data_IF_519117697712
#
_entry.id   IF_519117697712
#
_cell.length_a   1.000
_cell.length_b   1.000
_cell.length_c   1.000
_cell.angle_alpha   90.00
_cell.angle_beta   90.00
_cell.angle_gamma   90.00
#
_symmetry.space_group_name_H-M   'P 1'
#
loop_
_entity.id
_entity.type
_entity.pdbx_description
1 polymer ?
#
# COMPACT_ATOMS: atom_id res chain seq x y z
N UNK A 1 16.34 -1.26 -20.46
CA UNK A 1 15.22 -0.19 -19.32
C UNK A 1 16.25 0.26 -18.52
N UNK A 2 16.67 1.50 -17.81
CA UNK A 2 16.91 2.11 -16.62
C UNK A 2 16.39 1.25 -15.51
N UNK A 3 16.97 2.01 -14.32
CA UNK A 3 16.48 1.48 -13.38
C UNK A 3 15.08 1.89 -12.91
N UNK A 4 14.91 3.64 -13.57
CA UNK A 4 14.01 4.32 -12.85
C UNK A 4 13.18 4.01 -13.99
N UNK A 5 13.58 3.50 -15.20
CA UNK A 5 12.42 2.98 -16.38
C UNK A 5 11.24 2.19 -16.22
N UNK A 6 12.32 0.90 -15.11
CA UNK A 6 12.10 -0.06 -14.97
C UNK A 6 10.83 0.17 -13.88
N UNK A 7 11.00 0.48 -12.58
CA UNK A 7 10.16 1.00 -11.45
C UNK A 7 8.89 1.69 -12.40
N UNK A 8 9.01 2.66 -12.66
CA UNK A 8 7.93 3.34 -13.43
C UNK A 8 6.97 2.51 -14.30
N UNK A 9 7.78 2.13 -15.26
CA UNK A 9 7.07 0.82 -16.05
C UNK A 9 6.12 -0.08 -15.44
N UNK A 10 6.68 -0.95 -14.32
CA UNK A 10 6.29 -1.61 -13.22
C UNK A 10 4.91 -0.86 -12.68
N UNK A 11 4.95 -0.26 -12.16
CA UNK A 11 3.91 0.53 -11.33
C UNK A 11 2.74 1.29 -12.71
N UNK A 12 3.16 1.50 -13.89
CA UNK A 12 2.52 1.45 -14.82
C UNK A 12 1.48 0.27 -15.28
N UNK A 13 1.85 -0.55 -15.39
CA UNK A 13 1.86 -1.79 -15.38
C UNK A 13 0.42 -2.11 -14.54
N UNK A 14 0.96 -2.44 -13.47
CA UNK A 14 -0.13 -2.27 -12.08
C UNK A 14 -1.56 -1.73 -12.44
N UNK A 15 -1.35 -0.18 -12.40
CA UNK A 15 -2.19 0.49 -13.05
C UNK A 15 -3.03 -0.03 -13.71
N UNK A 16 -2.56 0.00 -15.12
CA UNK A 16 -3.71 -0.65 -16.54
C UNK A 16 -4.12 -1.65 -16.33
N UNK A 17 -3.52 -2.55 -15.04
CA UNK A 17 -4.50 -4.30 -15.19
C UNK A 17 -5.11 -3.73 -14.45
N UNK A 18 -5.29 -3.07 -12.99
CA UNK A 18 -5.81 -2.69 -11.67
C UNK A 18 -7.23 -1.62 -13.04
N UNK A 19 -7.10 -0.62 -13.44
CA UNK A 19 -7.91 0.15 -14.07
C UNK A 19 -8.78 -1.01 -15.20
N UNK A 20 -8.27 -1.92 -15.76
CA UNK A 20 -9.09 -2.61 -16.65
C UNK A 20 -9.96 -3.53 -15.76
N UNK A 21 -9.34 -3.87 -14.63
CA UNK A 21 -10.08 -4.98 -14.15
C UNK A 21 -10.80 -4.64 -13.05
N UNK A 22 -11.08 -3.30 -12.62
CA UNK A 22 -11.55 -2.94 -11.26
C UNK A 22 -12.37 -1.72 -11.78
N UNK A 23 -12.27 -0.66 -12.64
CA UNK A 23 -12.54 0.29 -13.05
C UNK A 23 -12.86 0.19 -14.32
N UNK A 24 -12.74 -0.80 -15.42
CA UNK A 24 -13.39 -1.07 -16.75
C UNK A 24 -12.56 -0.21 -17.54
N UNK A 25 -11.53 -0.12 -17.30
CA UNK A 25 -10.45 0.92 -18.47
C UNK A 25 -10.96 2.39 -18.27
N UNK A 26 -11.96 2.76 -17.24
CA UNK A 26 -12.48 4.45 -17.22
C UNK A 26 -11.34 5.20 -16.80
N UNK A 27 -10.17 4.66 -16.02
CA UNK A 27 -9.60 5.64 -15.00
C UNK A 27 -8.66 6.31 -16.11
N UNK A 28 -8.56 7.67 -16.11
CA UNK A 28 -7.31 8.49 -17.18
C UNK A 28 -5.77 7.84 -16.73
N UNK A 29 -4.69 8.08 -17.65
CA UNK A 29 -3.27 8.38 -17.19
C UNK A 29 -2.96 9.11 -15.88
N UNK A 30 -2.07 8.54 -14.90
CA UNK A 30 -1.67 9.28 -13.81
C UNK A 30 0.10 9.82 -14.05
N UNK A 31 0.55 10.85 -13.91
CA UNK A 31 2.22 10.88 -13.21
C UNK A 31 2.58 10.10 -12.30
N UNK A 32 2.92 8.67 -12.21
CA UNK A 32 3.72 8.52 -10.80
C UNK A 32 4.47 9.15 -10.11
N UNK A 33 4.26 9.25 -8.49
CA UNK A 33 5.68 10.25 -8.30
C UNK A 33 6.32 9.37 -7.03
N UNK A 34 7.43 8.79 -6.12
CA UNK A 34 7.93 7.93 -5.25
C UNK A 34 8.33 9.37 -4.24
N UNK A 35 7.26 9.39 -3.29
CA UNK A 35 7.64 10.33 -2.11
C UNK A 35 7.60 9.87 -1.06
N UNK A 36 8.65 10.08 -0.22
CA UNK A 36 9.03 10.01 1.22
C UNK A 36 7.75 10.85 2.09
N UNK A 37 6.62 10.29 3.10
CA UNK A 37 5.91 11.20 3.98
C UNK A 37 5.97 10.13 4.83
N UNK A 38 5.60 10.92 6.31
CA UNK A 38 5.79 10.29 7.06
C UNK A 38 4.28 10.33 7.56
N UNK A 39 3.66 8.53 7.80
CA UNK A 39 2.46 8.45 8.16
C UNK A 39 1.36 8.26 6.74
N UNK A 40 1.82 8.19 5.59
CA UNK A 40 1.18 7.64 4.34
C UNK A 40 1.73 6.43 3.22
N UNK A 41 0.87 5.46 3.14
CA UNK A 41 1.39 4.79 2.24
C UNK A 41 1.43 5.10 1.04
N UNK A 42 0.60 6.26 0.30
CA UNK A 42 0.68 6.75 -1.10
C UNK A 42 -0.28 7.85 -0.48
N UNK A 43 -0.14 8.66 -1.83
CA UNK A 43 -1.54 9.82 -1.74
C UNK A 43 -1.90 9.82 -3.66
N UNK A 44 -3.68 9.80 -3.77
CA UNK A 44 -3.88 10.96 -5.31
C UNK A 44 -3.97 12.61 -5.07
N UNK A 45 -2.87 13.19 -6.06
CA UNK A 45 -3.37 14.49 -6.05
C UNK A 45 -3.68 14.94 -7.36
N UNK A 46 -5.12 15.55 -7.39
CA UNK A 46 -6.25 15.75 -8.54
C UNK A 46 -5.29 16.90 -8.96
N UNK A 47 -5.27 16.99 -10.26
CA UNK A 47 -4.76 17.77 -11.30
C UNK A 47 -3.53 18.57 -11.22
N UNK A 48 -2.62 17.75 -10.32
CA UNK A 48 -1.36 18.32 -9.80
C UNK A 48 -0.31 18.63 -10.87
N UNK A 49 -0.23 18.43 -11.86
CA UNK A 49 1.09 19.02 -13.52
C UNK A 49 0.17 19.08 -14.06
N UNK A 50 1.10 20.87 -15.39
CA UNK A 50 0.19 20.61 -16.58
C UNK A 50 1.57 20.81 -17.28
N UNK A 51 1.02 20.29 -18.65
CA UNK A 51 1.71 20.40 -19.31
C UNK A 51 2.04 21.59 -20.11
N UNK A 52 3.52 21.55 -20.87
CA UNK A 52 3.14 23.31 -21.65
C UNK A 52 2.34 23.45 -22.53
N UNK A 53 1.45 22.57 -23.15
CA UNK A 53 -0.10 22.69 -23.88
C UNK A 53 -1.31 23.27 -22.70
N UNK A 54 -1.36 23.16 -21.75
CA UNK A 54 -2.01 23.21 -20.79
C UNK A 54 -2.60 22.02 -20.33
N UNK A 55 -2.76 21.39 -20.84
CA UNK A 55 -3.54 20.05 -20.25
C UNK A 55 -2.76 19.58 -18.90
N UNK A 56 -4.04 19.34 -17.84
CA UNK A 56 -3.57 18.69 -16.30
C UNK A 56 -3.61 17.24 -16.77
N UNK A 57 -2.86 16.69 -15.56
CA UNK A 57 -3.11 14.96 -15.24
C UNK A 57 -2.51 15.19 -13.95
N UNK A 58 -3.38 14.22 -13.17
CA UNK A 58 -3.29 13.34 -11.42
C UNK A 58 -2.14 13.14 -11.81
N UNK A 59 -1.95 13.41 -9.80
CA UNK A 59 -0.20 12.46 -9.89
C UNK A 59 -1.23 11.05 -8.49
N UNK A 60 -0.59 10.08 -8.60
CA UNK A 60 -0.25 9.07 -7.64
C UNK A 60 1.05 8.93 -7.04
N UNK A 61 1.05 9.12 -5.78
CA UNK A 61 2.43 9.07 -5.21
C UNK A 61 2.33 7.59 -4.34
N UNK A 62 3.45 6.77 -4.31
CA UNK A 62 3.99 6.21 -3.66
C UNK A 62 4.83 5.82 -2.77
N UNK A 63 4.75 5.94 -1.43
CA UNK A 63 6.02 5.92 0.20
C UNK A 63 6.46 4.58 -0.21
N UNK A 64 8.01 4.61 -0.96
CA UNK A 64 8.74 3.99 -0.78
C UNK A 64 9.56 3.43 0.37
N UNK A 65 9.15 4.35 1.61
CA UNK A 65 9.62 3.61 2.96
C UNK A 65 9.06 2.86 3.61
N UNK A 66 8.02 2.09 3.01
CA UNK A 66 7.01 1.37 3.62
C UNK A 66 7.27 0.02 2.50
N UNK A 67 7.06 0.08 1.57
CA UNK A 67 7.24 -1.22 0.47
C UNK A 67 8.24 -2.12 0.90
N UNK A 68 9.38 -2.34 1.44
CA UNK A 68 10.22 -3.11 2.21
C UNK A 68 9.85 -4.08 3.39
N UNK A 69 8.94 -3.41 4.23
CA UNK A 69 8.07 -4.55 5.28
C UNK A 69 6.98 -4.92 4.79
N UNK A 70 6.19 -3.86 4.10
CA UNK A 70 4.73 -4.41 3.61
C UNK A 70 4.80 -5.90 2.40
N UNK A 71 3.98 -6.51 3.10
CA UNK A 71 3.91 -7.53 1.43
C UNK A 71 3.01 -7.18 0.34
N UNK A 72 3.35 -7.59 -0.71
CA UNK A 72 3.30 -7.38 -1.84
C UNK A 72 1.48 -6.85 -2.70
N UNK A 73 0.62 -7.78 -1.55
CA UNK A 73 -0.50 -7.24 -1.68
C UNK A 73 -0.95 -5.89 -0.90
N UNK A 74 -0.33 -5.65 -0.03
CA UNK A 74 -0.30 -4.05 0.58
C UNK A 74 0.07 -3.18 -0.30
N UNK A 75 1.19 -3.29 -1.37
CA UNK A 75 1.56 -2.31 -2.17
C UNK A 75 0.33 -2.08 -2.84
N UNK A 76 -0.41 -3.26 -3.76
CA UNK A 76 -0.86 -3.00 -4.61
C UNK A 76 -2.31 -2.50 -4.12
N UNK A 77 -2.77 -2.96 -2.68
CA UNK A 77 -3.69 -2.14 -2.26
C UNK A 77 -3.85 -0.81 -2.03
N UNK A 78 -2.58 -0.23 -1.74
CA UNK A 78 -2.30 0.94 -1.39
C UNK A 78 -2.55 1.95 -3.02
N UNK A 79 -1.98 1.24 -4.21
CA UNK A 79 -2.39 1.86 -5.36
C UNK A 79 -3.84 1.70 -5.42
N UNK A 80 -4.63 0.46 -5.29
CA UNK A 80 -6.20 0.84 -5.94
C UNK A 80 -6.55 1.34 -4.74
N UNK A 81 -6.15 1.48 -4.03
CA UNK A 81 -7.06 2.70 -2.96
C UNK A 81 -7.34 4.38 -3.40
N UNK A 82 -5.38 4.31 -4.15
CA UNK A 82 -5.38 5.77 -4.49
C UNK A 82 -5.53 6.05 -5.79
N UNK A 83 -6.40 4.78 -6.60
CA UNK A 83 -7.30 4.42 -8.00
C UNK A 83 -8.71 5.15 -7.60
N UNK A 84 -9.28 4.50 -6.68
CA UNK A 84 -10.63 4.82 -6.07
C UNK A 84 -10.54 6.19 -5.90
N UNK A 85 -9.46 7.58 -5.02
CA UNK A 85 -9.63 8.74 -5.01
C UNK A 85 -9.80 9.24 -6.53
N UNK A 86 -8.99 8.91 -7.48
CA UNK A 86 -8.62 8.95 -8.92
C UNK A 86 -10.02 8.69 -9.82
N UNK A 87 -10.78 8.05 -9.33
CA UNK A 87 -12.21 7.56 -9.62
C UNK A 87 -12.91 8.47 -9.31
N UNK A 88 -13.47 8.70 -7.94
CA UNK A 88 -13.95 9.66 -6.98
C UNK A 88 -14.42 10.85 -7.93
N UNK A 89 -13.09 11.53 -7.89
CA UNK A 89 -12.73 12.95 -8.51
C UNK A 89 -13.03 13.09 -9.89
N UNK A 90 -12.99 12.20 -11.13
CA UNK A 90 -13.08 11.95 -12.11
C UNK A 90 -14.96 11.71 -12.62
N UNK A 91 -15.25 10.83 -11.65
CA UNK A 91 -16.60 10.17 -11.76
C UNK A 91 -17.65 10.32 -10.95
N UNK A 92 -17.14 11.06 -9.74
CA UNK A 92 -17.87 10.97 -8.70
C UNK A 92 -18.07 12.16 -8.07
N UNK A 93 -18.86 12.34 -6.55
CA UNK A 93 -18.49 13.71 -5.82
C UNK A 93 -18.12 13.57 -4.57
N UNK A 94 -16.50 13.83 -4.82
CA UNK A 94 -15.85 13.95 -3.41
C UNK A 94 -16.20 14.94 -2.64
N UNK A 95 -16.35 14.32 -0.65
CA UNK A 95 -17.21 15.26 0.15
C UNK A 95 -15.84 16.41 0.53
N UNK A 96 -15.64 16.90 1.65
CA UNK A 96 -14.76 17.84 2.65
C UNK A 96 -13.48 17.27 1.95
N UNK A 97 -12.43 17.84 2.04
CA UNK A 97 -11.16 17.44 1.84
C UNK A 97 -10.66 16.52 3.08
N UNK A 98 -9.88 15.41 2.67
CA UNK A 98 -9.46 14.10 3.20
C UNK A 98 -11.16 13.52 3.78
N UNK A 99 -12.16 13.72 3.65
CA UNK A 99 -13.47 12.38 4.01
C UNK A 99 -13.60 11.60 3.19
N UNK A 100 -13.60 10.63 3.04
CA UNK A 100 -14.14 9.56 3.20
C UNK A 100 -15.01 9.28 3.23
N UNK A 101 -16.57 9.38 1.97
CA UNK A 101 -17.65 9.64 2.16
C UNK A 101 -17.93 8.10 1.60
N UNK A 102 -19.65 7.88 1.66
CA UNK A 102 -20.49 7.12 1.40
C UNK A 102 -19.58 6.39 -0.26
N UNK A 103 -19.97 7.11 -1.22
CA UNK A 103 -19.83 7.37 -2.70
C UNK A 103 -18.51 6.02 -2.82
N UNK A 104 -17.35 6.68 -2.11
CA UNK A 104 -16.08 6.35 -2.08
C UNK A 104 -16.17 4.88 -1.47
N UNK A 105 -16.59 4.73 -0.56
CA UNK A 105 -16.74 3.50 0.65
C UNK A 105 -17.41 2.02 -0.29
N UNK A 106 -18.48 2.61 -1.05
CA UNK A 106 -19.23 1.66 -2.22
C UNK A 106 -18.79 1.20 -2.85
N UNK A 107 -17.62 2.24 -3.50
CA UNK A 107 -16.62 1.91 -4.84
C UNK A 107 -15.44 0.84 -4.22
N UNK A 108 -15.01 1.23 -2.81
CA UNK A 108 -13.57 -0.01 -2.31
C UNK A 108 -14.78 -1.05 -2.03
N UNK A 109 -15.82 -0.73 -1.41
CA UNK A 109 -16.40 -2.49 -1.55
C UNK A 109 -16.54 -3.19 -3.03
N UNK A 110 -17.28 -2.54 -3.28
CA UNK A 110 -17.45 -2.84 -5.29
C UNK A 110 -15.99 -3.97 -6.03
N UNK A 111 -15.64 -3.42 -5.35
CA UNK A 111 -13.96 -4.00 -6.07
C UNK A 111 -13.35 -4.99 -4.94
N UNK A 112 -13.64 -5.20 -4.38
CA UNK A 112 -13.66 -5.93 -3.46
C UNK A 112 -12.19 -5.50 -2.16
N UNK A 113 -12.78 -4.38 -1.65
CA UNK A 113 -11.83 -3.80 -0.40
C UNK A 113 -12.90 -3.63 0.41
N UNK A 114 -12.98 -3.86 2.04
CA UNK A 114 -13.75 -3.63 2.69
C UNK A 114 -12.89 -1.85 3.59
N UNK A 115 -13.68 -1.00 3.27
CA UNK A 115 -13.14 0.55 4.21
C UNK A 115 -13.35 -0.16 5.86
N UNK A 116 -12.75 0.68 6.67
CA UNK A 116 -12.56 0.72 7.82
C UNK A 116 -12.07 1.78 8.43
N UNK A 117 -12.79 2.49 9.72
CA UNK A 117 -11.56 3.62 10.48
C UNK A 117 -11.47 3.00 11.60
N UNK A 118 -11.20 2.23 11.72
CA UNK A 118 -10.25 1.25 12.65
C UNK A 118 -8.50 0.20 12.38
N UNK A 119 -8.70 0.03 10.73
CA UNK A 119 -7.68 -1.26 10.54
C UNK A 119 -8.16 -2.43 10.76
N UNK A 120 -9.50 -2.56 11.60
CA UNK A 120 -9.63 -3.89 11.77
C UNK A 120 -11.60 -4.41 11.45
N UNK A 121 -12.25 -5.36 11.12
CA UNK A 121 -13.53 -5.66 10.66
C UNK A 121 -14.25 -4.95 11.85
N UNK A 122 -15.54 -4.46 11.72
CA UNK A 122 -16.07 -3.70 12.07
C UNK A 122 -16.48 -2.02 12.55
N UNK A 123 -15.15 -1.67 11.69
CA UNK A 123 -15.16 -0.32 12.15
C UNK A 123 -16.00 0.37 11.18
N UNK A 124 -16.27 1.50 11.29
CA UNK A 124 -17.09 2.24 9.86
C UNK A 124 -16.22 2.84 8.87
N UNK A 125 -17.30 2.54 7.78
CA UNK A 125 -16.76 2.27 6.45
C UNK A 125 -16.45 4.41 5.84
N UNK A 126 -16.72 4.84 6.63
CA UNK A 126 -16.51 6.00 6.25
C UNK A 126 -15.74 7.42 7.21
N UNK A 127 -15.11 7.81 7.21
CA UNK A 127 -14.23 8.99 8.02
C UNK A 127 -13.12 9.35 7.04
N UNK A 128 -12.34 10.64 8.05
CA UNK A 128 -11.46 11.63 8.14
C UNK A 128 -10.01 10.59 7.48
N UNK A 129 -10.02 9.47 8.34
CA UNK A 129 -8.55 8.56 8.13
C UNK A 129 -9.61 7.36 8.05
N UNK A 130 -9.17 6.46 6.93
CA UNK A 130 -9.28 5.39 6.49
C UNK A 130 -8.30 4.02 6.68
N UNK A 131 -8.30 3.02 6.79
CA UNK A 131 -7.97 1.96 6.39
C UNK A 131 -8.78 1.28 5.35
N UNK A 132 -8.50 0.33 5.36
CA UNK A 132 -9.24 -0.91 4.02
C UNK A 132 -8.05 -2.30 4.17
N UNK A 133 -9.59 -3.25 4.47
CA UNK A 133 -8.60 -4.57 4.19
C UNK A 133 -9.35 -5.57 2.68
N UNK A 134 -8.47 -6.39 2.25
CA UNK A 134 -8.93 -7.02 1.47
C UNK A 134 -10.07 -7.77 1.56
N UNK A 135 -11.12 -7.73 0.69
CA UNK A 135 -12.22 -8.81 0.71
C UNK A 135 -12.11 -10.25 0.52
N UNK A 136 -12.03 -11.80 1.24
CA UNK A 136 -12.12 -12.73 0.77
C UNK A 136 -12.87 -13.34 -0.33
N UNK A 137 -12.05 -13.68 -1.34
CA UNK A 137 -13.00 -13.97 -2.42
C UNK A 137 -13.20 -12.60 -3.47
N UNK A 138 -12.52 -11.50 -3.19
CA UNK A 138 -13.24 -10.22 -3.57
C UNK A 138 -12.61 -9.95 -4.85
N UNK A 139 -12.70 -9.42 -5.55
CA UNK A 139 -12.61 -9.13 -7.30
C UNK A 139 -11.46 -8.33 -7.14
N UNK A 140 -10.60 -7.56 -6.25
CA UNK A 140 -9.13 -7.10 -5.71
C UNK A 140 -8.44 -8.02 -5.99
N UNK A 141 -8.51 -9.13 -4.97
CA UNK A 141 -7.70 -10.74 -4.59
C UNK A 141 -7.26 -10.99 -5.84
N UNK A 142 -9.02 -11.39 -6.57
CA UNK A 142 -8.49 -12.01 -7.94
C UNK A 142 -8.12 -11.01 -8.55
N UNK A 143 -8.01 -9.96 -9.08
CA UNK A 143 -7.02 -9.25 -9.59
C UNK A 143 -5.55 -9.25 -9.65
N UNK A 144 -5.35 -9.08 -8.23
CA UNK A 144 -4.07 -9.32 -7.69
C UNK A 144 -3.38 -10.83 -8.49
N UNK A 145 -4.24 -11.65 -8.06
CA UNK A 145 -3.76 -13.38 -8.58
C UNK A 145 -2.84 -13.43 -10.20
N UNK A 146 -4.39 -12.54 -11.16
CA UNK A 146 -3.91 -12.40 -12.31
C UNK A 146 -3.12 -11.61 -12.15
N UNK A 147 -2.80 -10.59 -11.67
CA UNK A 147 -1.62 -9.54 -12.17
C UNK A 147 -0.54 -10.38 -12.00
N UNK A 148 -0.22 -11.13 -10.77
CA UNK A 148 1.02 -12.03 -10.58
C UNK A 148 1.22 -12.94 -11.79
N UNK A 149 0.18 -13.94 -12.13
CA UNK A 149 0.49 -14.63 -12.87
C UNK A 149 1.21 -14.48 -14.57
N UNK A 150 0.97 -12.91 -14.48
CA UNK A 150 1.50 -12.45 -15.84
C UNK A 150 3.33 -11.95 -15.08
N UNK A 151 4.06 -12.26 -14.27
CA UNK A 151 5.21 -12.31 -13.72
C UNK A 151 5.06 -11.17 -13.19
N UNK A 152 4.24 -10.47 -12.74
CA UNK A 152 4.75 -9.06 -12.07
C UNK A 152 5.67 -9.18 -11.40
N UNK A 153 6.29 -7.78 -10.79
CA UNK A 153 7.22 -7.50 -10.06
C UNK A 153 7.36 -6.21 -9.55
N UNK A 154 7.54 -5.65 -8.56
CA UNK A 154 8.16 -4.50 -8.34
C UNK A 154 9.80 -4.56 -8.41
N UNK A 155 10.59 -3.60 -9.24
CA UNK A 155 12.10 -4.37 -9.68
C UNK A 155 12.52 -3.20 -8.54
N UNK A 156 12.17 -2.60 -7.76
CA UNK A 156 13.09 -1.41 -7.11
C UNK A 156 12.60 -1.46 -5.58
N UNK A 157 13.27 -1.88 -4.81
CA UNK A 157 12.49 -1.58 -3.32
C UNK A 157 13.51 -0.58 -2.51
N UNK A 158 12.92 0.18 -1.67
CA UNK A 158 14.08 0.93 -1.04
C UNK A 158 14.66 0.06 0.28
N UNK A 159 15.82 0.38 0.14
CA UNK A 159 16.42 -0.57 1.02
C UNK A 159 16.76 0.13 2.62
N UNK A 160 16.39 1.39 2.42
CA UNK A 160 16.11 1.93 4.18
C UNK A 160 14.67 1.61 4.54
N UNK A 161 13.77 0.97 4.34
CA UNK A 161 12.22 0.52 4.58
C UNK A 161 12.45 0.68 6.06
N UNK A 162 11.13 1.22 6.68
CA UNK A 162 10.83 1.59 7.81
C UNK A 162 10.49 0.13 8.64
N UNK A 163 10.92 -0.23 10.04
CA UNK A 163 10.73 -1.07 10.73
C UNK A 163 9.45 -1.50 10.66
N UNK A 164 8.85 -3.03 10.47
CA UNK A 164 7.36 -3.02 10.97
C UNK A 164 6.67 -2.56 12.10
N UNK A 165 7.52 -2.33 13.10
CA UNK A 165 6.93 -1.48 14.37
C UNK A 165 6.24 -0.11 13.97
N UNK A 166 6.56 0.78 13.08
CA UNK A 166 5.83 1.56 12.43
C UNK A 166 4.32 1.82 11.58
N UNK A 167 4.81 0.15 11.18
CA UNK A 167 3.01 -0.05 10.35
C UNK A 167 2.51 -0.24 11.22
N UNK A 168 2.26 -0.93 12.38
CA UNK A 168 2.03 -1.67 13.14
C UNK A 168 0.83 -0.26 14.17
N UNK A 169 1.71 0.25 14.96
CA UNK A 169 1.28 1.79 14.89
C UNK A 169 0.81 2.84 13.92
N UNK A 170 -0.05 2.66 12.34
CA UNK A 170 -0.73 2.71 12.17
C UNK A 170 -2.32 2.31 11.70
N UNK A 171 -2.27 1.24 12.69
CA UNK A 171 -3.52 -0.02 13.13
C UNK A 171 -3.49 -1.05 12.08
N UNK A 172 -2.51 -1.09 11.67
CA UNK A 172 -2.50 -2.39 11.09
C UNK A 172 -1.53 -3.55 11.42
N UNK A 173 -1.87 -4.14 12.15
CA UNK A 173 -2.06 -5.22 13.40
C UNK A 173 -1.75 -6.27 12.54
N UNK A 174 -0.61 -7.02 11.92
CA UNK A 174 -0.43 -8.35 11.04
C UNK A 174 -0.26 -9.98 11.75
N UNK A 175 -1.16 -10.11 12.69
CA UNK A 175 -0.34 -11.28 13.38
C UNK A 175 -1.98 -11.84 13.82
N UNK A 176 -2.96 -10.98 13.70
CA UNK A 176 -3.93 -11.35 14.27
C UNK A 176 -5.25 -12.15 13.08
N UNK A 177 -4.30 -12.19 11.53
CA UNK A 177 -4.81 -13.21 10.61
C UNK A 177 -4.40 -14.43 10.81
N UNK A 178 -3.35 -14.80 11.01
CA UNK A 178 -2.84 -15.99 11.01
C UNK A 178 -3.45 -17.17 11.88
N UNK A 179 -4.11 -16.94 13.00
CA UNK A 179 -4.67 -17.54 14.07
C UNK A 179 -5.93 -18.19 13.66
N UNK A 180 -6.56 -17.64 12.65
CA UNK A 180 -7.69 -18.33 11.82
C UNK A 180 -7.72 -19.40 10.71
N UNK A 181 -6.57 -19.90 10.48
CA UNK A 181 -6.36 -21.01 9.44
C UNK A 181 -5.89 -21.96 10.03
N UNK A 182 -6.47 -22.66 11.09
CA UNK A 182 -6.09 -23.63 11.40
C UNK A 182 -7.65 -24.89 11.04
N UNK A 183 -8.04 -25.26 10.06
CA UNK A 183 -9.20 -26.04 9.62
C UNK A 183 -9.34 -27.53 10.64
N UNK A 184 -10.17 -27.35 11.46
CA UNK A 184 -10.90 -28.54 11.74
C UNK A 184 -10.95 -29.99 10.58
N UNK A 185 -9.95 -30.77 10.75
CA UNK A 185 -10.65 -32.14 10.02
C UNK A 185 -11.77 -32.66 9.19
N UNK A 186 -11.25 -32.27 7.78
CA UNK A 186 -12.70 -33.29 6.94
C UNK A 186 -12.22 -34.17 6.07
N UNK A 187 -12.61 -35.57 7.18
CA UNK A 187 -12.57 -36.55 6.43
C UNK A 187 -13.32 -37.42 4.88
N UNK A 188 -12.54 -38.20 4.74
CA UNK A 188 -12.97 -38.11 3.05
C UNK A 188 -14.22 -38.58 3.21
N UNK A 189 -14.94 -38.55 1.73
CA UNK A 189 -15.94 -38.83 1.17
C UNK A 189 -16.14 -39.00 -0.31
N UNK A 190 -16.06 -39.95 -1.07
CA UNK A 190 -15.98 -40.00 -2.31
C UNK A 190 -17.12 -39.63 -3.12
N UNK A 191 -17.20 -38.97 -4.45
CA UNK A 191 -18.40 -39.22 -5.49
C UNK A 191 -17.69 -38.90 -6.67
N UNK A 192 -17.39 -40.16 -7.65
CA UNK A 192 -17.70 -40.74 -9.04
C UNK A 192 -18.93 -39.79 -9.39
N UNK A 193 -18.95 -39.33 -10.82
CA UNK A 193 -18.21 -38.91 -12.09
C UNK A 193 -19.03 -37.58 -13.02
N UNK A 194 -19.08 -38.23 -14.80
CA UNK A 194 -18.41 -38.64 -15.70
C UNK A 194 -17.66 -37.61 -16.28
N UNK A 195 -16.69 -38.38 -17.20
CA UNK A 195 -16.08 -38.22 -18.57
C UNK A 195 -16.38 -37.49 -19.63
N UNK A 196 -15.04 -36.48 -19.85
CA UNK A 196 -14.64 -36.41 -21.41
C UNK A 196 -15.33 -35.00 -22.21
N UNK A 197 -14.67 -34.07 -22.78
CA UNK A 197 -14.15 -33.90 -23.99
C UNK A 197 -12.80 -33.57 -24.10
N UNK A 198 -11.78 -34.19 -25.28
CA UNK A 198 -10.49 -33.48 -25.53
C UNK A 198 -10.26 -33.02 -26.49
N UNK A 199 -9.57 -31.68 -26.11
CA UNK A 199 -9.18 -30.39 -26.97
C UNK A 199 -7.57 -30.66 -26.92
N UNK A 200 -6.43 -30.96 -27.67
CA UNK A 200 -5.49 -30.94 -27.86
C UNK A 200 -4.46 -30.21 -28.07
N UNK A 201 -3.56 -29.44 -28.47
CA UNK A 201 -2.75 -28.44 -28.71
C UNK A 201 -1.09 -28.15 -28.33
N UNK A 202 -0.41 -28.85 -27.88
CA UNK A 202 0.96 -28.68 -28.01
C UNK A 202 1.78 -27.27 -27.67
N UNK A 203 2.03 -27.62 -26.12
CA UNK A 203 2.51 -26.99 -25.46
C UNK A 203 3.86 -26.74 -26.12
N UNK A 204 4.63 -25.55 -26.75
CA UNK A 204 6.08 -25.48 -27.30
C UNK A 204 6.54 -24.46 -26.34
N UNK A 205 7.78 -24.96 -25.01
CA UNK A 205 8.59 -24.43 -24.27
C UNK A 205 9.37 -23.18 -25.08
N UNK A 206 9.31 -22.19 -24.44
CA UNK A 206 10.08 -21.57 -24.62
C UNK A 206 10.38 -20.97 -22.77
N UNK A 207 11.48 -21.56 -22.50
CA UNK A 207 12.04 -21.65 -21.33
C UNK A 207 13.05 -20.49 -21.03
N UNK A 208 13.00 -19.09 -20.68
CA UNK A 208 13.60 -17.86 -20.05
C UNK A 208 14.17 -17.85 -18.88
N UNK A 209 14.98 -18.38 -18.21
CA UNK A 209 15.43 -18.68 -16.84
C UNK A 209 15.94 -17.22 -16.21
N UNK A 210 15.23 -16.85 -15.74
CA UNK A 210 15.01 -15.59 -14.15
C UNK A 210 14.47 -15.16 -13.74
N UNK A 211 13.50 -15.58 -13.81
CA UNK A 211 12.00 -15.42 -12.29
C UNK A 211 11.88 -15.84 -11.20
N UNK A 212 12.00 -15.23 -10.12
CA UNK A 212 12.01 -15.74 -8.85
C UNK A 212 10.58 -16.85 -8.62
N UNK A 213 9.84 -16.72 -9.36
CA UNK A 213 8.25 -17.05 -9.67
C UNK A 213 7.61 -18.71 -9.92
N UNK A 214 9.21 -19.77 -10.14
CA UNK A 214 8.78 -20.98 -10.14
C UNK A 214 8.95 -21.78 -9.24
N UNK A 215 7.73 -21.92 -8.56
CA UNK A 215 7.47 -22.87 -7.49
C UNK A 215 6.45 -22.06 -6.59
N UNK A 216 6.09 -20.83 -6.19
CA UNK A 216 5.60 -20.53 -5.04
C UNK A 216 3.75 -19.93 -5.74
N UNK A 217 3.30 -20.54 -4.83
CA UNK A 217 1.28 -20.51 -5.64
C UNK A 217 1.16 -19.15 -4.86
N UNK A 218 0.46 -18.09 -6.10
CA UNK A 218 0.08 -16.98 -6.36
C UNK A 218 -0.33 -16.79 -4.62
N UNK A 219 -1.46 -17.27 -4.02
CA UNK A 219 -1.56 -16.85 -2.62
C UNK A 219 -0.18 -16.71 -2.10
N UNK A 220 0.73 -17.61 -1.82
CA UNK A 220 1.66 -17.23 -1.25
C UNK A 220 2.66 -16.17 -1.00
N UNK A 221 2.74 -16.30 -2.96
CA UNK A 221 3.67 -15.03 -3.43
C UNK A 221 3.22 -13.45 -2.61
N UNK A 222 1.76 -13.50 -2.62
CA UNK A 222 0.71 -12.01 -2.38
C UNK A 222 1.16 -11.87 -0.80
N UNK A 223 1.19 -12.72 -0.28
CA UNK A 223 1.60 -12.75 1.59
C UNK A 223 2.91 -12.20 1.81
N UNK A 224 3.72 -12.87 0.82
CA UNK A 224 5.56 -12.92 1.05
C UNK A 224 5.90 -11.31 1.52
N UNK A 225 6.62 -10.45 2.52
CA UNK A 225 7.41 -9.37 2.50
C UNK A 225 8.19 -9.34 1.46
N UNK A 226 8.33 -8.09 0.75
CA UNK A 226 9.55 -7.49 -0.01
C UNK A 226 11.13 -7.82 0.83
N UNK A 227 10.61 -7.93 2.11
CA UNK A 227 11.81 -8.64 2.61
C UNK A 227 12.43 -10.29 2.66
N UNK A 228 11.07 -10.78 2.29
CA UNK A 228 11.15 -12.36 2.42
C UNK A 228 11.63 -12.64 0.94
N UNK A 229 11.27 -11.95 0.01
CA UNK A 229 11.88 -11.86 -1.73
C UNK A 229 13.31 -11.23 -1.89
N UNK A 230 13.72 -10.45 -0.94
CA UNK A 230 15.19 -9.86 -1.56
C UNK A 230 15.95 -10.84 -0.66
N UNK A 231 17.47 -10.55 -1.62
CA UNK A 231 18.28 -10.92 -0.43
C UNK A 231 18.69 -10.60 0.89
N UNK A 232 19.48 -11.18 1.80
CA UNK A 232 19.13 -10.93 3.07
C UNK A 232 20.09 -9.58 3.04
N UNK A 233 20.98 -9.31 2.32
CA UNK A 233 21.55 -7.82 2.74
C UNK A 233 21.26 -6.67 1.76
N UNK A 234 20.13 -7.28 0.99
CA UNK A 234 19.39 -5.71 0.67
C UNK A 234 18.43 -4.75 1.96
N UNK A 235 18.47 -5.07 3.03
CA UNK A 235 17.83 -4.20 3.81
C UNK A 235 18.78 -3.39 4.82
N UNK A 236 18.97 -2.03 4.80
CA UNK A 236 20.01 -1.47 6.12
C UNK A 236 19.13 -1.00 7.22
N UNK A 237 19.13 -1.51 8.03
CA UNK A 237 18.83 -0.93 9.71
C UNK A 237 18.89 0.52 9.43
N UNK A 238 17.86 0.90 10.01
CA UNK A 238 17.93 2.53 10.56
C UNK A 238 18.67 2.80 11.27
N UNK A 239 19.50 3.76 11.23
CA UNK A 239 20.54 3.84 13.03
C UNK A 239 19.37 4.40 13.53
N UNK A 240 19.37 3.88 15.26
CA UNK A 240 18.31 4.91 15.72
C UNK A 240 18.63 5.95 16.04
N UNK A 241 17.50 6.70 15.95
CA UNK A 241 18.04 7.98 15.78
C UNK A 241 17.82 8.25 17.55
N UNK A 242 19.04 9.02 17.86
CA UNK A 242 19.32 9.43 19.06
C UNK A 242 18.24 10.65 19.04
N UNK A 243 17.20 10.77 20.13
CA UNK A 243 16.24 11.90 20.48
C UNK A 243 17.03 13.53 20.35
N UNK A 244 17.43 14.00 19.63
CA UNK A 244 17.74 15.20 19.27
C UNK A 244 17.26 16.48 19.89
N UNK A 245 15.99 16.27 19.91
CA UNK A 245 15.53 17.71 21.01
C UNK A 245 14.69 17.10 21.59
N UNK A 246 14.91 18.11 22.98
CA UNK A 246 13.99 18.22 24.17
C UNK A 246 13.09 19.35 23.92
N UNK A 247 11.68 19.01 24.32
CA UNK A 247 10.87 20.21 24.70
C UNK A 247 11.12 20.45 26.28
N UNK A 248 11.37 21.69 26.09
CA UNK A 248 10.98 22.34 27.60
C UNK A 248 10.02 23.62 27.49
N UNK A 249 9.46 23.60 28.85
CA UNK A 249 8.37 24.35 29.12
C UNK A 249 8.27 25.59 30.25
N UNK A 250 7.94 26.59 29.99
CA UNK A 250 8.49 27.84 30.68
C UNK A 250 6.62 27.27 31.90
N UNK A 251 7.33 27.38 33.20
CA UNK A 251 6.53 26.89 33.98
C UNK A 251 5.60 28.22 34.44
N UNK A 252 5.67 29.35 33.86
CA UNK A 252 4.85 30.82 34.31
C UNK A 252 4.13 30.64 33.54
N UNK A 253 4.66 30.69 31.72
CA UNK A 253 3.63 31.32 31.04
C UNK A 253 3.47 29.84 29.71
N UNK A 254 3.32 28.99 30.17
CA UNK A 254 3.93 27.41 29.50
C UNK A 254 3.87 27.74 28.13
N UNK A 255 4.84 28.75 27.31
CA UNK A 255 5.57 28.52 26.52
C UNK A 255 6.56 27.42 25.99
N UNK A 256 6.29 26.94 25.19
CA UNK A 256 7.31 25.99 24.35
C UNK A 256 8.72 26.25 23.61
N UNK A 257 9.97 25.49 23.86
CA UNK A 257 10.38 25.80 23.50
C UNK A 257 11.07 24.23 22.77
N UNK A 258 11.90 24.02 21.59
CA UNK A 258 12.77 22.58 21.66
C UNK A 258 14.21 23.29 21.29
N UNK A 259 15.10 22.20 21.98
CA UNK A 259 16.25 22.52 21.90
C UNK A 259 17.19 21.23 21.97
N UNK A 260 18.70 21.37 22.32
CA UNK A 260 19.71 20.03 22.28
C UNK A 260 18.78 19.74 23.88
N UNK A 261 19.45 18.42 24.16
CA UNK A 261 19.09 18.23 25.61
C UNK A 261 20.42 18.85 26.22
N UNK A 262 19.59 19.18 27.62
CA UNK A 262 20.64 20.35 29.21
C UNK A 262 20.92 21.58 28.46
N UNK A 263 20.02 21.94 27.52
CA UNK A 263 20.35 23.53 27.23
C UNK A 263 19.47 24.32 28.50
N UNK A 264 20.40 25.24 29.12
CA UNK A 264 20.02 26.28 30.07
C UNK A 264 19.37 27.52 29.18
N UNK A 265 18.00 27.63 29.46
CA UNK A 265 17.33 28.69 29.18
C UNK A 265 16.64 29.28 29.86
N UNK A 266 16.02 30.77 29.58
CA UNK A 266 15.56 31.35 30.83
C UNK A 266 14.55 32.30 29.46
N UNK A 267 12.70 32.10 30.09
CA UNK A 267 12.00 32.50 29.44
C UNK A 267 12.35 34.47 29.72
N UNK A 268 12.38 35.29 28.60
CA UNK A 268 12.40 36.99 28.63
C UNK A 268 11.18 37.26 28.99
N UNK A 269 9.87 36.92 28.89
CA UNK A 269 8.73 37.49 29.27
C UNK A 269 8.59 36.85 30.88
N UNK A 270 9.14 35.96 31.79
CA UNK A 270 8.76 35.60 32.79
C UNK A 270 9.69 35.50 33.79
N UNK A 271 10.99 35.37 33.08
CA UNK A 271 12.39 35.62 34.15
C UNK A 271 12.91 34.16 34.41
N UNK A 272 12.15 33.16 34.65
CA UNK A 272 12.32 31.78 34.89
C UNK A 272 13.39 30.92 33.93
N UNK A 273 13.30 29.95 34.42
CA UNK A 273 13.93 28.98 33.28
C UNK A 273 13.14 27.97 33.12
N UNK A 274 13.24 27.37 31.58
CA UNK A 274 12.74 26.40 31.27
C UNK A 274 12.87 25.29 31.59
N UNK A 275 12.04 24.14 31.99
CA UNK A 275 11.97 22.66 32.66
C UNK A 275 11.38 21.59 30.90
#
# INVERSE_FOLDING_TARGET
>A
MSPTESLYKSLEAAYDHFNTELFNGKLPEVIFTVQRQNGLLGYFAPERWASTKGTKCHEIAINPSHIGSSRVVEVLQTLVHEMVHCWQHCFGKPGRNCYHNKEWAHKMLDIGLQPTSTGHPGGAITGQHMCDLPIEGGLFLDSCNRLIQKSFEIPWIDRLALSKEFTDHLGINVEKLIDTYESPNAEQQMFSAPDSVSVSTTLSKLEDSNSPTLGISSNSFLNMTYADLMPEDAFIAKPVSKKTKHTYICPSCQNKLWGKPDMNVLCGDCGVRFQ
#
